data_IF_389182096924
#
_entry.id   IF_389182096924
#
_cell.length_a   1.000
_cell.length_b   1.000
_cell.length_c   1.000
_cell.angle_alpha   90.00
_cell.angle_beta   90.00
_cell.angle_gamma   90.00
#
_symmetry.space_group_name_H-M   'P 1'
#
loop_
_entity.id
_entity.type
_entity.pdbx_description
1 polymer ?
#
# COMPACT_ATOMS: atom_id res chain seq x y z
N UNK A 1 36.42 -45.30 8.71
CA UNK A 1 35.23 -43.99 9.37
C UNK A 1 36.41 -42.45 8.59
N UNK A 2 35.74 -41.74 8.15
CA UNK A 2 35.68 -41.12 7.37
C UNK A 2 34.67 -39.77 6.82
N UNK A 3 34.30 -39.20 8.37
CA UNK A 3 33.34 -38.27 7.90
C UNK A 3 33.49 -36.95 6.51
N UNK A 4 32.24 -37.18 6.51
CA UNK A 4 31.81 -36.79 4.95
C UNK A 4 30.84 -35.16 5.45
N UNK A 5 31.43 -34.05 5.52
CA UNK A 5 31.20 -32.52 6.08
C UNK A 5 30.11 -32.44 4.97
N UNK A 6 29.00 -31.24 5.47
CA UNK A 6 28.32 -30.84 4.86
C UNK A 6 28.83 -29.81 3.89
N UNK A 7 28.25 -29.76 2.35
CA UNK A 7 27.82 -28.05 2.29
C UNK A 7 26.15 -27.97 1.46
N UNK A 8 25.79 -27.28 2.66
CA UNK A 8 24.11 -26.76 2.60
C UNK A 8 24.46 -25.60 1.79
N UNK A 9 24.45 -26.11 0.39
CA UNK A 9 24.09 -24.64 -0.58
C UNK A 9 22.58 -24.03 -0.57
N UNK A 10 22.70 -22.92 0.68
CA UNK A 10 22.15 -22.19 0.70
C UNK A 10 21.64 -21.14 -0.28
N UNK A 11 20.34 -21.51 -0.88
CA UNK A 11 20.24 -20.82 -2.31
C UNK A 11 19.16 -19.39 -1.57
N UNK A 12 20.26 -18.85 -1.78
CA UNK A 12 19.71 -17.30 -1.38
C UNK A 12 18.41 -16.95 -1.88
N UNK A 13 17.10 -17.00 -1.08
CA UNK A 13 15.81 -16.44 -2.25
C UNK A 13 15.83 -15.20 -2.09
N UNK A 14 16.40 -14.77 -3.47
CA UNK A 14 15.94 -13.70 -4.31
C UNK A 14 15.00 -13.71 -4.61
N UNK A 15 13.20 -13.55 -3.92
CA UNK A 15 12.34 -13.16 -4.87
C UNK A 15 12.63 -11.82 -4.91
N UNK A 16 12.53 -11.72 -6.64
CA UNK A 16 12.17 -10.54 -7.00
C UNK A 16 10.45 -9.75 -6.62
N UNK A 17 11.41 -8.38 -5.73
CA UNK A 17 9.85 -7.87 -4.57
C UNK A 17 8.87 -7.17 -6.03
N UNK A 18 8.30 -8.38 -6.35
CA UNK A 18 7.33 -7.94 -7.47
C UNK A 18 6.21 -7.71 -6.82
N UNK A 19 5.60 -6.50 -6.60
CA UNK A 19 4.44 -6.03 -6.27
C UNK A 19 3.06 -7.47 -6.90
N UNK A 20 2.78 -8.23 -5.67
CA UNK A 20 1.83 -8.92 -5.96
C UNK A 20 0.78 -7.80 -5.92
N UNK A 21 -0.17 -7.42 -6.96
CA UNK A 21 -0.99 -6.53 -7.42
C UNK A 21 -1.87 -7.16 -6.45
N UNK A 22 -2.20 -8.45 -6.44
CA UNK A 22 -3.38 -9.35 -5.60
C UNK A 22 -3.06 -9.14 -4.15
N UNK A 23 -2.13 -8.39 -3.23
CA UNK A 23 -1.68 -8.65 -2.04
C UNK A 23 -2.85 -7.96 -1.36
N UNK A 24 -2.85 -6.38 -1.90
CA UNK A 24 -3.93 -5.29 -1.24
C UNK A 24 -5.36 -5.65 -1.00
N UNK A 25 -5.87 -6.00 -2.21
CA UNK A 25 -7.12 -6.42 -2.17
C UNK A 25 -7.38 -7.71 -1.35
N UNK A 26 -6.65 -8.79 -1.43
CA UNK A 26 -7.15 -10.14 -0.57
C UNK A 26 -6.80 -10.21 0.64
N UNK A 27 -6.14 -9.16 1.32
CA UNK A 27 -6.08 -9.02 2.90
C UNK A 27 -7.13 -7.93 3.30
N UNK A 28 -8.12 -7.54 2.27
CA UNK A 28 -9.80 -7.23 3.01
C UNK A 28 -10.48 -8.17 3.76
N UNK A 29 -10.95 -7.83 4.79
CA UNK A 29 -11.63 -8.00 5.45
C UNK A 29 -12.81 -8.68 4.66
N UNK A 30 -13.95 -9.97 4.92
CA UNK A 30 -14.95 -10.64 4.18
C UNK A 30 -15.89 -10.22 4.42
N UNK A 31 -16.33 -8.84 4.83
CA UNK A 31 -17.34 -8.34 4.73
C UNK A 31 -17.26 -6.71 4.07
N UNK A 32 -16.06 -6.53 3.88
CA UNK A 32 -15.45 -5.41 2.53
C UNK A 32 -16.54 -5.32 1.80
N UNK A 33 -17.15 -3.85 1.22
CA UNK A 33 -17.94 -4.17 0.07
C UNK A 33 -17.65 -2.06 -0.47
N UNK A 34 -18.63 -1.72 -1.42
CA UNK A 34 -18.31 -0.89 -2.69
C UNK A 34 -16.88 -1.16 -3.17
N UNK A 35 -16.31 -1.83 -3.29
CA UNK A 35 -14.83 -2.06 -3.71
C UNK A 35 -14.25 -1.43 -5.18
N UNK A 36 -14.16 -0.50 -5.26
CA UNK A 36 -13.44 0.13 -6.52
C UNK A 36 -11.96 -0.13 -6.60
N UNK A 37 -11.55 -0.46 -7.59
CA UNK A 37 -9.91 -0.26 -7.69
C UNK A 37 -9.11 0.15 -9.28
N UNK A 38 -8.39 0.53 -9.01
CA UNK A 38 -7.09 0.61 -10.77
C UNK A 38 -6.15 0.76 -10.26
N UNK A 39 -5.26 0.22 -11.19
CA UNK A 39 -4.20 -0.01 -11.29
C UNK A 39 -3.44 0.18 -12.47
N UNK A 40 -2.19 1.10 -12.56
CA UNK A 40 -1.61 1.50 -13.78
C UNK A 40 -0.01 1.00 -13.81
N UNK A 41 0.49 0.62 -14.45
CA UNK A 41 1.93 -0.57 -14.61
C UNK A 41 2.80 0.12 -16.27
N UNK A 42 3.37 1.00 -16.28
CA UNK A 42 4.05 1.34 -17.52
C UNK A 42 5.27 1.61 -16.90
N UNK A 43 5.88 2.57 -16.67
CA UNK A 43 6.85 2.87 -15.79
C UNK A 43 7.15 2.82 -14.59
N UNK A 44 6.26 3.30 -13.90
CA UNK A 44 6.12 3.10 -12.43
C UNK A 44 4.70 2.42 -12.29
N UNK A 45 4.67 1.86 -11.21
CA UNK A 45 3.01 1.01 -10.49
C UNK A 45 2.70 1.92 -9.63
N UNK A 46 1.45 2.61 -10.26
CA UNK A 46 0.36 3.02 -9.32
C UNK A 46 -0.71 1.95 -9.36
N UNK A 47 -1.20 2.12 -7.97
CA UNK A 47 -2.63 1.33 -7.53
C UNK A 47 -3.55 1.98 -6.49
N UNK A 48 -5.06 2.59 -6.82
CA UNK A 48 -6.00 2.91 -6.13
C UNK A 48 -6.68 2.09 -5.60
N UNK A 49 -7.48 2.06 -4.50
CA UNK A 49 -8.90 0.89 -3.86
C UNK A 49 -9.45 1.58 -2.82
N UNK A 50 -10.47 2.09 -3.26
CA UNK A 50 -11.29 2.26 -2.34
C UNK A 50 -12.70 1.36 -2.13
N UNK A 51 -12.56 1.30 -0.90
CA UNK A 51 -13.99 0.02 0.04
C UNK A 51 -14.35 0.85 1.32
N UNK A 52 -15.61 0.19 1.51
CA UNK A 52 -16.53 0.46 2.09
C UNK A 52 -15.95 -0.93 3.62
N UNK A 53 -15.22 -0.21 4.60
CA UNK A 53 -15.01 -0.99 5.83
C UNK A 53 -15.45 -0.13 7.02
N UNK A 54 -15.24 -1.16 8.45
CA UNK A 54 -15.78 -0.28 9.64
C UNK A 54 -13.89 -0.17 10.05
N UNK A 55 -14.34 1.32 10.63
CA UNK A 55 -13.10 2.07 11.18
C UNK A 55 -12.28 0.76 12.13
N UNK A 56 -12.57 -0.15 13.27
CA UNK A 56 -11.71 -1.35 13.45
C UNK A 56 -10.82 -2.34 12.71
N UNK A 57 -11.63 -2.40 11.67
CA UNK A 57 -10.94 -3.55 10.18
C UNK A 57 -9.97 -2.46 9.43
N UNK A 58 -10.07 -0.98 9.67
CA UNK A 58 -9.23 -0.55 8.91
C UNK A 58 -8.06 -0.44 9.77
N UNK A 59 -7.72 -0.03 11.29
CA UNK A 59 -6.92 -0.70 12.05
C UNK A 59 -5.76 -1.52 11.62
N UNK A 60 -6.70 -3.10 11.65
CA UNK A 60 -6.35 -3.96 11.74
C UNK A 60 -5.55 -4.19 10.54
N UNK A 61 -5.77 -3.44 9.20
CA UNK A 61 -5.64 -3.47 8.30
C UNK A 61 -4.29 -2.70 8.04
N UNK A 62 -4.29 -1.67 8.31
CA UNK A 62 -3.01 -0.57 9.03
C UNK A 62 -1.67 -1.37 9.47
N UNK A 63 -2.43 -1.94 10.70
CA UNK A 63 -1.46 -2.62 11.49
C UNK A 63 -0.71 -4.48 10.67
N UNK A 64 -0.94 -4.64 9.81
CA UNK A 64 -1.21 -5.55 8.50
C UNK A 64 0.46 -5.40 7.97
N UNK A 65 0.18 -4.00 7.37
CA UNK A 65 1.11 -3.41 6.52
C UNK A 65 1.72 -2.55 7.24
N UNK A 66 2.21 -2.62 8.70
CA UNK A 66 2.80 -1.70 9.43
C UNK A 66 3.32 -0.22 8.85
N UNK A 67 1.88 0.56 8.96
CA UNK A 67 1.90 1.60 8.29
C UNK A 67 1.75 2.36 9.56
N UNK A 68 2.43 3.81 9.72
CA UNK A 68 2.07 4.51 10.94
C UNK A 68 1.30 5.99 10.50
N UNK A 69 1.12 6.42 11.29
CA UNK A 69 0.50 7.97 10.95
C UNK A 69 1.59 8.89 10.69
N UNK A 70 1.63 9.29 9.50
CA UNK A 70 2.11 10.56 8.72
C UNK A 70 2.13 11.92 9.81
N UNK A 71 3.29 12.36 10.18
CA UNK A 71 3.62 13.51 11.77
C UNK A 71 5.00 14.45 11.07
N UNK A 72 4.81 15.06 11.79
CA UNK A 72 6.12 16.02 11.67
C UNK A 72 7.31 15.22 11.59
N UNK A 73 7.75 14.17 12.51
CA UNK A 73 8.84 13.06 12.88
C UNK A 73 8.78 12.09 12.22
N UNK A 74 8.04 12.01 10.99
CA UNK A 74 8.03 10.64 10.02
C UNK A 74 9.40 11.13 8.84
N UNK A 75 10.14 10.74 8.78
CA UNK A 75 11.60 10.79 8.25
C UNK A 75 11.40 9.21 7.51
N UNK A 76 11.43 10.23 5.82
CA UNK A 76 11.45 9.36 4.31
C UNK A 76 12.61 9.45 3.48
N UNK A 77 12.99 8.94 2.58
CA UNK A 77 14.28 8.53 1.89
C UNK A 77 13.82 9.41 0.74
N UNK A 78 12.77 9.51 0.56
CA UNK A 78 12.27 10.46 -0.99
C UNK A 78 11.59 11.70 -0.76
N UNK A 79 11.41 12.26 -1.98
CA UNK A 79 10.64 13.54 -1.86
C UNK A 79 9.22 13.31 -1.05
N UNK A 80 8.50 14.38 -0.43
CA UNK A 80 7.23 13.65 0.39
C UNK A 80 5.87 14.08 -1.35
N UNK A 81 6.54 14.35 -2.08
CA UNK A 81 5.53 14.35 -3.59
C UNK A 81 4.33 12.99 -3.60
N UNK A 82 5.04 12.25 -3.29
CA UNK A 82 3.94 11.02 -3.33
C UNK A 82 2.40 11.36 -2.09
N UNK A 83 2.99 11.94 -1.04
CA UNK A 83 1.91 12.38 0.01
C UNK A 83 0.35 13.37 -0.89
N UNK A 84 0.76 13.84 -2.08
CA UNK A 84 -0.43 14.37 -3.02
C UNK A 84 -0.86 13.24 -3.36
N UNK A 85 -2.03 12.68 -2.86
CA UNK A 85 -2.81 11.47 -3.52
C UNK A 85 -4.14 12.13 -4.31
N UNK A 86 -3.69 13.21 -5.34
CA UNK A 86 -4.64 13.41 -6.51
C UNK A 86 -3.94 12.40 -8.07
N UNK A 87 -5.53 11.93 -8.47
CA UNK A 87 -5.37 10.88 -9.26
C UNK A 87 -5.09 11.96 -10.72
N UNK A 88 -4.01 11.56 -11.26
CA UNK A 88 -3.44 12.05 -12.52
C UNK A 88 -4.06 10.88 -14.32
N UNK A 89 -4.90 10.01 -13.50
CA UNK A 89 -5.03 8.83 -14.80
C UNK A 89 -6.35 9.04 -15.40
N UNK A 90 -7.58 9.01 -14.95
CA UNK A 90 -8.80 8.85 -15.08
C UNK A 90 -9.73 9.39 -14.50
N UNK A 91 -10.84 10.03 -15.76
CA UNK A 91 -11.93 10.56 -15.33
C UNK A 91 -12.51 9.46 -14.04
N UNK A 92 -12.41 8.21 -14.30
CA UNK A 92 -13.18 7.48 -13.64
C UNK A 92 -12.71 7.11 -12.63
N UNK A 93 -11.29 7.03 -11.81
CA UNK A 93 -10.79 7.31 -11.02
C UNK A 93 -11.29 8.18 -10.06
N UNK A 94 -11.01 9.55 -11.02
CA UNK A 94 -11.29 11.15 -10.01
C UNK A 94 -12.81 10.84 -9.97
N UNK A 95 -13.59 10.35 -10.20
CA UNK A 95 -15.55 10.15 -10.20
C UNK A 95 -15.42 9.70 -8.91
N UNK A 96 -14.82 9.01 -8.13
CA UNK A 96 -14.78 8.42 -6.57
C UNK A 96 -13.42 7.80 -5.64
N UNK A 97 -12.28 8.81 -5.97
CA UNK A 97 -11.15 8.68 -5.36
C UNK A 97 -11.46 10.48 -4.37
N UNK A 98 -11.08 10.49 -3.53
CA UNK A 98 -11.57 11.64 -2.76
C UNK A 98 -9.95 12.21 -2.69
N UNK A 99 -9.87 13.44 -3.50
CA UNK A 99 -8.60 14.15 -3.34
C UNK A 99 -8.55 14.90 -2.22
N UNK A 100 -9.89 15.45 -1.75
CA UNK A 100 -9.39 16.68 -0.54
C UNK A 100 -9.14 16.09 0.84
N UNK A 101 -8.17 14.80 1.31
CA UNK A 101 -8.34 13.72 2.51
C UNK A 101 -6.93 14.51 2.74
N UNK A 102 -7.15 15.10 4.19
CA UNK A 102 -6.25 15.77 4.82
C UNK A 102 -4.50 14.63 5.36
N UNK A 103 -3.74 15.28 4.97
CA UNK A 103 -2.17 14.90 5.22
C UNK A 103 -2.29 14.74 6.73
N UNK A 104 -2.69 14.93 7.73
CA UNK A 104 -2.48 14.29 8.98
C UNK A 104 -3.53 13.21 9.36
N UNK A 105 -4.04 12.41 8.47
CA UNK A 105 -4.74 11.20 8.89
C UNK A 105 -4.00 9.93 7.85
N UNK A 106 -3.07 10.36 7.11
CA UNK A 106 -2.64 9.49 6.49
C UNK A 106 -2.06 8.61 7.58
N UNK A 107 -2.18 7.31 6.99
CA UNK A 107 -1.11 6.61 7.23
C UNK A 107 0.27 5.83 6.41
N UNK A 108 1.42 5.76 6.59
CA UNK A 108 2.43 5.57 5.23
C UNK A 108 3.22 4.62 6.00
N UNK A 109 3.73 3.95 5.06
CA UNK A 109 4.58 2.70 4.98
C UNK A 109 5.60 3.11 3.33
N UNK A 110 6.69 3.34 3.99
CA UNK A 110 7.64 3.32 2.96
C UNK A 110 8.75 1.92 3.07
N UNK A 111 8.92 1.14 1.85
CA UNK A 111 10.09 0.18 1.88
C UNK A 111 10.68 0.19 0.29
N UNK A 112 11.94 0.96 0.62
CA UNK A 112 12.53 1.58 -0.48
C UNK A 112 11.81 2.41 -1.71
N UNK A 113 11.73 2.31 -2.40
CA UNK A 113 10.77 3.01 -4.11
C UNK A 113 9.53 2.95 -3.42
N UNK A 114 8.78 2.06 -2.73
CA UNK A 114 7.54 1.49 -2.28
C UNK A 114 6.69 2.31 -1.68
N UNK A 115 5.88 3.35 -1.58
CA UNK A 115 4.76 3.74 -0.48
C UNK A 115 3.64 3.24 -0.53
N UNK A 116 3.18 3.00 0.42
CA UNK A 116 1.93 2.23 0.77
C UNK A 116 1.49 3.47 1.77
N UNK A 117 0.04 3.83 0.96
CA UNK A 117 -0.71 5.31 1.81
C UNK A 117 -1.87 5.27 1.73
N UNK A 118 -2.74 4.92 3.23
CA UNK A 118 -3.92 4.45 3.72
C UNK A 118 -4.42 5.54 4.29
N UNK A 119 -5.96 5.94 3.89
CA UNK A 119 -6.90 6.45 4.64
C UNK A 119 -8.44 6.40 5.48
N UNK A 120 -8.74 6.89 6.43
CA UNK A 120 -10.04 6.08 6.51
C UNK A 120 -10.44 7.44 6.56
N UNK A 121 -12.10 7.09 5.78
CA UNK A 121 -12.95 8.67 6.27
C UNK A 121 -14.56 8.34 5.41
N UNK A 122 -15.70 8.56 6.12
CA UNK A 122 -16.98 8.78 5.86
C UNK A 122 -16.95 7.00 5.85
N UNK A 123 -16.56 5.98 6.73
CA UNK A 123 -16.79 4.48 6.08
C UNK A 123 -16.10 3.73 5.17
N UNK A 124 -15.45 4.57 4.55
CA UNK A 124 -14.31 4.21 3.74
C UNK A 124 -12.98 4.38 3.99
N UNK A 125 -12.62 2.91 3.27
CA UNK A 125 -10.94 3.50 3.19
C UNK A 125 -10.11 3.20 1.76
N UNK A 126 -9.38 4.37 1.80
CA UNK A 126 -8.92 4.68 0.60
C UNK A 126 -7.14 4.23 0.92
N UNK A 127 -7.03 3.86 -0.27
CA UNK A 127 -5.54 3.17 -0.13
C UNK A 127 -4.62 3.48 -1.45
N UNK A 128 -3.56 4.78 -1.51
CA UNK A 128 -2.73 4.41 -2.60
C UNK A 128 -1.54 3.63 -2.44
N UNK A 129 -0.82 3.27 -3.43
CA UNK A 129 0.43 2.27 -3.54
C UNK A 129 1.44 3.14 -4.84
N UNK A 130 2.12 3.68 -4.56
CA UNK A 130 3.00 3.78 -5.64
C UNK A 130 4.63 3.16 -5.47
N UNK A 131 4.50 2.95 -6.71
CA UNK A 131 6.46 1.96 -6.51
C UNK A 131 6.90 2.27 -8.05
N UNK A 132 8.30 3.16 -7.94
CA UNK A 132 9.50 3.29 -9.01
C UNK A 132 10.51 1.66 -9.20
#
# INVERSE_FOLDING_TARGET
>A
MRNTWYLLISLLMLNPCALNEGSFRTELPNDASDIKEFSYSEMDYTYYLKVNISRAQFEVYISHFKMSLHGDTSTYSDDTIWLDTKSTFTDEVNSWWDSELKKDSMYVSQKGREWIIARFSNGSMYLNVHSH
#
